data_IF_545270174763
#
_entry.id   IF_545270174763
#
_cell.length_a   1.000
_cell.length_b   1.000
_cell.length_c   1.000
_cell.angle_alpha   90.00
_cell.angle_beta   90.00
_cell.angle_gamma   90.00
#
_symmetry.space_group_name_H-M   'P 1'
#
loop_
_entity.id
_entity.type
_entity.pdbx_description
1 polymer ?
#
# COMPACT_ATOMS: atom_id res chain seq x y z
N UNK A 1 13.44 -17.70 -11.22
CA UNK A 1 12.46 -16.84 -10.73
C UNK A 1 11.30 -17.57 -9.73
N UNK A 2 11.57 -17.51 -8.63
CA UNK A 2 10.94 -18.18 -7.69
C UNK A 2 9.03 -18.08 -7.91
N UNK A 3 8.32 -18.63 -7.85
CA UNK A 3 6.99 -18.74 -8.34
C UNK A 3 6.29 -18.26 -6.84
N UNK A 4 5.84 -16.62 -7.14
CA UNK A 4 5.14 -16.06 -5.84
C UNK A 4 3.67 -16.45 -5.56
N UNK A 5 3.67 -16.48 -4.15
CA UNK A 5 2.31 -16.95 -3.89
C UNK A 5 0.90 -16.15 -3.96
N UNK A 6 -0.17 -16.65 -3.95
CA UNK A 6 -0.98 -16.00 -4.18
C UNK A 6 -1.22 -14.52 -3.30
N UNK A 7 -0.60 -14.66 -2.28
CA UNK A 7 -0.44 -13.42 -0.86
C UNK A 7 0.20 -12.43 -1.72
N UNK A 8 1.86 -13.20 -2.21
CA UNK A 8 2.58 -12.57 -2.65
C UNK A 8 2.08 -11.13 -3.58
N UNK A 9 1.25 -12.02 -4.68
CA UNK A 9 0.78 -11.24 -5.66
C UNK A 9 -0.04 -10.14 -5.42
N UNK A 10 -1.01 -10.97 -4.38
CA UNK A 10 -2.09 -9.89 -3.93
C UNK A 10 -0.80 -8.78 -3.16
N UNK A 11 0.04 -8.52 -2.51
CA UNK A 11 0.86 -7.36 -1.90
C UNK A 11 1.17 -6.87 -2.71
N UNK A 12 1.66 -7.26 -4.12
CA UNK A 12 2.05 -6.71 -5.26
C UNK A 12 1.09 -6.29 -5.85
N UNK A 13 0.15 -6.16 -6.54
CA UNK A 13 -1.10 -6.43 -6.77
C UNK A 13 -2.08 -5.09 -5.93
N UNK A 14 -1.74 -5.00 -4.78
CA UNK A 14 -2.29 -3.62 -3.48
C UNK A 14 -1.22 -2.75 -4.24
N UNK A 15 0.07 -2.81 -4.15
CA UNK A 15 1.11 -1.96 -4.18
C UNK A 15 0.89 -0.90 -5.27
N UNK A 16 0.38 -1.81 -6.38
CA UNK A 16 1.01 -1.45 -7.94
C UNK A 16 -0.76 -0.39 -7.50
N UNK A 17 -1.49 -0.80 -6.88
CA UNK A 17 -2.62 -0.07 -7.42
C UNK A 17 -2.95 1.21 -6.34
N UNK A 18 -2.15 1.35 -5.24
CA UNK A 18 -1.90 2.74 -4.53
C UNK A 18 -1.01 3.69 -5.16
N UNK A 19 -0.11 2.93 -6.07
CA UNK A 19 0.40 3.93 -6.93
C UNK A 19 -0.32 4.53 -8.17
N UNK A 20 -1.20 4.12 -8.71
CA UNK A 20 -1.90 4.50 -9.56
C UNK A 20 -2.54 5.21 -8.76
N UNK A 21 -3.05 5.51 -7.50
CA UNK A 21 -4.35 6.18 -7.35
C UNK A 21 -3.62 7.43 -6.75
N UNK A 22 -1.87 7.65 -6.24
CA UNK A 22 -0.97 8.10 -6.35
C UNK A 22 -1.21 9.41 -7.71
N UNK A 23 -1.23 8.63 -8.57
CA UNK A 23 -1.14 9.61 -9.94
C UNK A 23 -2.60 10.21 -10.23
N UNK A 24 -4.01 9.81 -9.58
CA UNK A 24 -4.86 10.43 -9.54
C UNK A 24 -4.84 11.80 -8.60
N UNK A 25 -4.32 12.21 -7.98
CA UNK A 25 -3.92 13.08 -6.70
C UNK A 25 -3.08 14.13 -7.71
N UNK A 26 -3.43 15.72 -6.97
CA UNK A 26 -2.71 16.36 -7.88
C UNK A 26 -1.39 16.64 -7.66
N UNK A 27 -0.53 16.99 -8.62
CA UNK A 27 0.94 17.47 -9.10
C UNK A 27 1.59 17.43 -7.60
N UNK A 28 1.42 18.29 -6.67
CA UNK A 28 2.47 18.95 -6.05
C UNK A 28 2.03 17.93 -4.92
N UNK A 29 0.72 17.06 -4.56
CA UNK A 29 0.88 15.84 -3.72
C UNK A 29 1.27 14.34 -4.00
N UNK A 30 1.22 14.55 -5.16
CA UNK A 30 2.20 12.85 -5.76
C UNK A 30 3.41 12.61 -5.36
N UNK A 31 4.38 13.34 -5.08
CA UNK A 31 5.78 13.23 -4.44
C UNK A 31 5.34 12.65 -3.12
N UNK A 32 4.88 13.09 -2.16
CA UNK A 32 4.62 12.92 -0.94
C UNK A 32 3.91 11.77 -0.74
N UNK A 33 2.55 11.37 -1.37
CA UNK A 33 1.59 9.80 -1.49
C UNK A 33 2.95 9.16 -1.81
N UNK A 34 3.64 9.25 -3.15
CA UNK A 34 4.45 8.08 -3.72
C UNK A 34 5.16 8.06 -2.31
N UNK A 35 5.88 8.97 -2.12
CA UNK A 35 7.48 8.46 -0.79
C UNK A 35 6.55 7.61 0.31
N UNK A 36 5.69 8.26 0.98
CA UNK A 36 4.67 7.53 2.12
C UNK A 36 4.55 6.07 1.42
N UNK A 37 3.91 5.83 0.24
CA UNK A 37 3.20 4.25 0.13
C UNK A 37 4.92 3.34 0.04
N UNK A 38 5.97 4.19 -1.00
CA UNK A 38 6.81 3.07 -0.73
C UNK A 38 8.01 2.70 0.42
N UNK A 39 7.58 4.08 1.28
CA UNK A 39 8.41 3.71 2.52
C UNK A 39 7.40 2.81 3.47
N UNK A 40 6.01 3.06 3.33
CA UNK A 40 5.15 2.15 4.44
C UNK A 40 5.39 0.27 3.91
N UNK A 41 5.36 0.12 2.52
CA UNK A 41 5.39 -1.39 1.80
C UNK A 41 7.32 -1.70 2.58
N UNK A 42 8.43 -0.91 2.05
CA UNK A 42 9.00 -1.25 2.68
C UNK A 42 9.02 -1.90 4.34
N UNK A 43 8.64 -0.73 4.82
CA UNK A 43 8.71 -1.28 6.87
C UNK A 43 8.22 -2.39 6.55
N UNK A 44 7.02 -2.62 6.43
CA UNK A 44 6.45 -4.09 6.43
C UNK A 44 7.24 -5.00 5.69
N UNK A 45 8.19 -4.83 4.73
CA UNK A 45 8.82 -5.97 4.03
C UNK A 45 9.90 -6.05 4.66
N UNK A 46 10.24 -5.22 5.65
CA UNK A 46 11.55 -5.63 6.26
C UNK A 46 11.38 -6.20 8.17
N UNK A 47 10.19 -5.52 8.54
CA UNK A 47 9.41 -6.40 9.92
C UNK A 47 8.57 -7.38 9.78
N UNK A 48 8.38 -7.94 8.82
CA UNK A 48 7.28 -8.86 8.75
C UNK A 48 7.75 -9.85 8.16
N UNK A 49 7.38 -11.34 8.55
CA UNK A 49 8.54 -12.62 7.80
C UNK A 49 7.49 -12.72 6.88
N UNK A 50 7.99 -13.11 5.53
CA UNK A 50 6.82 -14.08 4.45
C UNK A 50 6.27 -15.04 4.65
N UNK A 51 6.43 -15.55 5.96
CA UNK A 51 5.88 -16.91 6.47
C UNK A 51 5.03 -16.50 7.33
N UNK A 52 5.05 -14.97 8.46
CA UNK A 52 3.14 -14.63 9.14
C UNK A 52 2.55 -14.59 7.98
N UNK A 53 1.61 -15.46 7.48
CA UNK A 53 0.57 -15.31 6.34
C UNK A 53 -0.95 -14.65 7.18
N UNK A 54 -0.79 -14.45 8.35
CA UNK A 54 -1.88 -14.08 9.27
C UNK A 54 -1.65 -11.99 9.44
N UNK A 55 -0.54 -11.97 9.79
CA UNK A 55 0.09 -10.40 9.54
C UNK A 55 0.14 -10.16 8.60
N UNK A 56 0.29 -10.87 7.17
CA UNK A 56 0.30 -10.38 6.04
C UNK A 56 -0.88 -9.95 5.18
N UNK A 57 -1.91 -11.11 5.58
CA UNK A 57 -3.28 -10.83 5.39
C UNK A 57 -4.16 -9.77 6.36
N UNK A 58 -3.98 -9.47 7.50
CA UNK A 58 -4.26 -8.57 7.71
C UNK A 58 -3.50 -6.66 7.53
N UNK A 59 -2.66 -6.98 7.27
CA UNK A 59 -1.94 -5.42 6.52
C UNK A 59 -2.44 -5.65 5.10
N UNK A 60 -2.51 -6.78 4.15
CA UNK A 60 -3.65 -6.77 3.10
C UNK A 60 -5.22 -5.97 3.05
N UNK A 61 -5.87 -6.69 4.06
CA UNK A 61 -7.06 -5.91 3.80
C UNK A 61 -7.37 -4.45 4.78
N UNK A 62 -6.23 -4.01 5.75
CA UNK A 62 -5.84 -3.02 6.17
C UNK A 62 -5.52 -1.87 4.68
N UNK A 63 -4.58 -2.50 4.18
CA UNK A 63 -4.07 -1.02 2.92
C UNK A 63 -5.27 -1.10 1.80
N UNK A 64 -5.98 -2.02 1.36
CA UNK A 64 -7.05 -2.04 0.64
C UNK A 64 -8.41 -1.41 0.94
N UNK A 65 -8.42 -1.41 2.42
CA UNK A 65 -9.77 -0.47 3.10
C UNK A 65 -9.11 1.04 2.95
N UNK A 66 -7.61 1.49 3.31
CA UNK A 66 -7.14 2.56 3.16
C UNK A 66 -7.37 2.95 1.55
N UNK A 67 -6.88 2.32 0.84
CA UNK A 67 -6.78 2.31 -0.11
C UNK A 67 -8.53 2.72 -1.02
N UNK A 68 -9.62 2.29 -0.82
CA UNK A 68 -10.60 2.12 -0.58
C UNK A 68 -11.29 3.80 -0.36
N UNK A 69 -10.60 4.30 0.83
CA UNK A 69 -11.32 5.57 1.25
C UNK A 69 -10.39 6.46 0.41
N UNK A 70 -8.98 6.73 0.89
CA UNK A 70 -7.99 7.50 0.52
C UNK A 70 -8.02 7.76 -1.39
N UNK A 71 -8.22 6.58 -2.05
CA UNK A 71 -8.55 6.62 -3.54
C UNK A 71 -9.20 7.52 -4.00
N UNK A 72 -10.21 8.09 -3.64
CA UNK A 72 -11.40 9.17 -3.81
C UNK A 72 -10.46 10.49 -4.37
N UNK A 73 -10.66 10.80 -5.11
CA UNK A 73 -9.22 12.31 -5.99
C UNK A 73 -9.55 13.49 -4.68
N UNK A 74 -11.41 13.37 -3.98
CA UNK A 74 -11.10 14.30 -3.20
C UNK A 74 -10.98 14.86 -1.78
N UNK A 75 -10.48 13.20 -1.43
CA UNK A 75 -9.35 13.06 -0.48
C UNK A 75 -8.23 13.55 -0.12
N UNK A 76 -7.64 14.84 0.38
CA UNK A 76 -6.63 15.43 0.00
C UNK A 76 -5.63 15.14 1.64
N UNK A 77 -5.77 14.43 2.38
CA UNK A 77 -4.66 14.24 3.16
C UNK A 77 -4.65 12.78 3.81
N UNK A 78 -3.80 11.57 3.77
CA UNK A 78 -4.05 10.33 4.72
C UNK A 78 -2.64 10.94 5.96
N UNK A 79 -3.73 10.84 7.06
CA UNK A 79 -3.30 10.78 8.13
C UNK A 79 -3.11 9.37 8.78
N UNK A 80 -1.59 9.25 9.07
CA UNK A 80 -1.30 7.69 9.67
C UNK A 80 -1.78 7.92 11.13
N UNK A 81 -2.82 7.18 11.26
CA UNK A 81 -3.27 7.01 12.30
C UNK A 81 -2.03 6.11 13.32
N UNK A 82 -1.28 7.06 14.14
CA UNK A 82 -0.18 6.70 15.13
C UNK A 82 -0.94 5.70 16.08
#
# INVERSE_FOLDING_TARGET
MSRLTGLQREVLSLYRSCLRAVYRKPIDSRAHFKSFVTQEFRKYAVEVDRKDFDTVEFLLRKGKRQLEVYGDPNIKRMTTAG
#
